data_IF_875686665537
#
_entry.id   IF_875686665537
#
_cell.length_a   1.000
_cell.length_b   1.000
_cell.length_c   1.000
_cell.angle_alpha   90.00
_cell.angle_beta   90.00
_cell.angle_gamma   90.00
#
_symmetry.space_group_name_H-M   'P 1'
#
loop_
_entity.id
_entity.type
_entity.pdbx_description
1 polymer ?
#
# COMPACT_ATOMS: atom_id res chain seq x y z
N UNK A 1 7.68 10.94 -4.72
CA UNK A 1 6.44 9.65 -4.31
C UNK A 1 5.46 9.32 -5.61
N UNK A 2 5.57 8.43 -5.88
CA UNK A 2 4.66 8.01 -7.13
C UNK A 2 3.70 7.10 -6.74
N UNK A 3 2.19 6.61 -7.09
CA UNK A 3 1.62 5.46 -7.07
C UNK A 3 2.04 4.41 -7.19
N UNK A 4 2.80 4.42 -8.38
CA UNK A 4 4.03 3.08 -8.87
C UNK A 4 4.65 3.17 -7.98
N UNK A 5 5.55 4.26 -7.19
CA UNK A 5 6.11 3.44 -6.15
C UNK A 5 5.96 2.98 -5.01
N UNK A 6 4.35 3.30 -4.38
CA UNK A 6 4.05 2.74 -3.54
C UNK A 6 3.32 1.34 -4.01
N UNK A 7 2.63 1.33 -4.95
CA UNK A 7 2.57 0.01 -5.49
C UNK A 7 3.16 -0.86 -5.32
N UNK A 8 4.52 -0.80 -5.50
CA UNK A 8 5.84 -1.61 -5.90
C UNK A 8 6.19 -1.70 -4.09
N UNK A 9 6.48 -0.52 -3.22
CA UNK A 9 6.79 -1.19 -2.03
C UNK A 9 5.67 -2.01 -1.51
N UNK A 10 4.58 -2.18 -1.64
CA UNK A 10 3.38 -2.39 -1.15
C UNK A 10 3.44 -4.11 -1.81
N UNK A 11 4.12 -4.86 -2.84
CA UNK A 11 3.68 -5.67 -3.27
C UNK A 11 5.29 -6.35 -3.12
N UNK A 12 6.28 -5.37 -2.77
CA UNK A 12 7.07 -6.23 -2.16
C UNK A 12 7.38 -6.35 -0.75
N UNK A 13 6.82 -5.58 0.25
CA UNK A 13 6.50 -6.41 1.38
C UNK A 13 5.67 -7.10 1.32
N UNK A 14 4.47 -7.39 0.72
CA UNK A 14 3.69 -8.35 0.85
C UNK A 14 4.44 -9.98 0.81
N UNK A 15 5.03 -9.58 -0.20
CA UNK A 15 5.78 -11.05 -0.85
C UNK A 15 6.75 -11.40 0.40
N UNK A 16 7.92 -10.76 0.58
CA UNK A 16 8.58 -10.83 1.87
C UNK A 16 7.59 -11.30 3.54
N UNK A 17 6.65 -11.18 3.25
CA UNK A 17 5.99 -11.22 4.61
C UNK A 17 5.13 -12.90 3.84
N UNK A 18 5.04 -13.34 2.71
CA UNK A 18 4.91 -14.70 2.67
C UNK A 18 3.53 -14.20 2.33
N UNK A 19 2.63 -13.29 2.22
CA UNK A 19 1.01 -13.00 1.40
C UNK A 19 0.65 -13.49 0.53
N UNK A 20 -0.60 -13.69 0.11
CA UNK A 20 -0.89 -13.59 -1.38
C UNK A 20 -1.54 -11.90 -1.24
N UNK A 21 -2.05 -11.73 -2.43
CA UNK A 21 -2.82 -10.22 -2.43
C UNK A 21 -4.28 -10.62 -1.89
N UNK A 22 -4.71 -11.99 -1.95
CA UNK A 22 -6.40 -12.27 -1.15
C UNK A 22 -5.97 -11.72 0.17
N UNK A 23 -4.89 -12.73 0.56
CA UNK A 23 -4.50 -12.96 2.38
C UNK A 23 -4.43 -11.30 2.73
N UNK A 24 -3.47 -10.44 1.78
CA UNK A 24 -3.28 -9.08 2.44
C UNK A 24 -4.90 -8.26 2.37
N UNK A 25 -5.94 -8.44 1.20
CA UNK A 25 -6.91 -8.15 1.36
C UNK A 25 -7.69 -8.31 2.69
N UNK A 26 -7.23 -9.34 2.95
CA UNK A 26 -8.56 -9.87 4.31
C UNK A 26 -7.69 -9.21 5.38
N UNK A 27 -6.23 -9.08 5.45
CA UNK A 27 -5.46 -8.55 6.73
C UNK A 27 -6.01 -7.22 6.50
N UNK A 28 -5.80 -6.40 5.67
CA UNK A 28 -6.39 -5.03 5.60
C UNK A 28 -7.06 -4.34 5.87
N UNK A 29 -8.59 -5.36 5.86
CA UNK A 29 -9.66 -4.81 5.47
C UNK A 29 -10.54 -4.40 4.15
N UNK A 30 -9.79 -4.65 3.39
CA UNK A 30 -10.19 -4.28 2.21
C UNK A 30 -10.12 -5.14 1.01
N UNK A 31 -10.82 -4.93 -0.33
CA UNK A 31 -11.39 -5.95 -1.59
C UNK A 31 -10.24 -6.54 -2.16
N UNK A 32 -10.12 -7.53 -2.43
CA UNK A 32 -8.94 -7.71 -3.66
C UNK A 32 -8.63 -6.80 -4.52
N UNK A 33 -9.80 -6.34 -5.65
CA UNK A 33 -9.70 -5.24 -6.45
C UNK A 33 -8.80 -4.16 -5.75
N UNK A 34 -8.89 -4.01 -5.26
CA UNK A 34 -8.28 -2.67 -4.50
C UNK A 34 -6.82 -2.86 -4.50
N UNK A 35 -6.08 -4.36 -3.68
CA UNK A 35 -4.73 -4.46 -3.70
C UNK A 35 -4.38 -4.76 -4.91
N UNK A 36 -4.89 -5.57 -6.19
CA UNK A 36 -4.40 -5.56 -7.50
C UNK A 36 -4.10 -3.96 -7.84
N UNK A 37 -5.23 -3.30 -7.77
CA UNK A 37 -5.31 -2.06 -8.22
C UNK A 37 -3.85 -1.06 -7.76
N UNK A 38 -3.85 -1.19 -6.65
CA UNK A 38 -2.65 -0.39 -5.75
C UNK A 38 -1.59 -0.37 -6.26
N UNK A 39 -1.46 -2.49 -6.11
CA UNK A 39 0.45 -2.47 -6.36
C UNK A 39 0.39 -2.56 -8.06
N UNK A 40 -1.09 -2.14 -9.19
CA UNK A 40 -0.71 -1.70 -10.39
C UNK A 40 -0.24 -0.67 -10.38
N UNK A 41 0.15 0.58 -9.01
CA UNK A 41 0.30 1.72 -9.45
C UNK A 41 -0.81 2.86 -9.54
N UNK A 42 -2.06 2.26 -9.80
CA UNK A 42 -3.63 3.05 -9.86
C UNK A 42 -3.55 4.41 -8.85
N UNK A 43 -3.47 5.59 -10.33
CA UNK A 43 -3.52 6.77 -9.09
C UNK A 43 -4.42 7.30 -8.68
N UNK A 44 -5.76 6.46 -9.23
CA UNK A 44 -7.19 6.43 -8.24
C UNK A 44 -7.70 6.03 -6.81
N UNK A 45 -6.86 5.72 -6.24
CA UNK A 45 -6.91 4.61 -4.92
C UNK A 45 -7.19 5.80 -4.22
N UNK A 46 -8.12 5.26 -3.37
CA UNK A 46 -8.25 5.66 -2.16
C UNK A 46 -7.49 5.73 -0.62
N UNK A 47 -7.26 6.85 -0.69
CA UNK A 47 -5.95 7.06 0.05
C UNK A 47 -6.07 6.35 1.73
N UNK A 48 -7.56 6.47 1.90
CA UNK A 48 -7.67 6.04 3.57
C UNK A 48 -7.38 4.46 4.02
N UNK A 49 -7.78 3.76 2.19
CA UNK A 49 -7.48 2.33 2.24
C UNK A 49 -6.22 1.97 1.95
N UNK A 50 -5.02 3.19 1.52
CA UNK A 50 -4.22 2.69 0.84
C UNK A 50 -3.33 2.87 2.46
N UNK A 51 -3.61 3.40 3.23
CA UNK A 51 -3.13 3.52 4.52
C UNK A 51 -3.63 2.48 5.55
N UNK A 52 -4.50 1.83 5.57
CA UNK A 52 -5.59 0.38 5.93
C UNK A 52 -4.34 -0.59 5.63
N UNK A 53 -3.51 -0.84 3.94
CA UNK A 53 -3.10 -1.70 3.61
C UNK A 53 -1.48 -1.78 3.97
N UNK A 54 -1.03 -0.27 4.38
CA UNK A 54 0.40 -0.03 4.92
C UNK A 54 -0.06 -0.29 5.88
N UNK A 55 -0.31 -0.25 6.69
CA UNK A 55 -0.67 -0.62 8.33
C UNK A 55 -0.86 -2.36 8.45
N UNK A 56 -1.35 -3.06 7.47
CA UNK A 56 -1.42 -4.49 7.63
C UNK A 56 -0.15 -4.89 7.67
N UNK A 57 0.89 -4.15 6.47
CA UNK A 57 2.24 -5.09 6.18
C UNK A 57 3.41 -4.08 7.22
N UNK A 58 2.89 -2.96 8.23
CA UNK A 58 3.61 -2.61 9.19
C UNK A 58 4.76 -1.58 8.70
N UNK A 59 3.97 -1.12 7.71
CA UNK A 59 4.96 0.25 6.69
C UNK A 59 4.35 1.21 7.46
N UNK A 60 5.11 2.45 7.81
CA UNK A 60 4.66 3.55 8.05
C UNK A 60 5.54 4.70 7.61
N UNK A 61 4.37 5.65 7.15
CA UNK A 61 4.86 7.19 5.89
C UNK A 61 5.54 7.81 7.09
N UNK A 62 6.77 8.75 7.01
CA UNK A 62 7.05 9.77 7.49
C UNK A 62 6.87 11.29 6.43
N UNK A 63 6.05 12.02 6.94
CA UNK A 63 6.37 13.19 6.16
C UNK A 63 7.19 14.22 6.67
N UNK A 64 8.36 14.73 5.17
CA UNK A 64 9.00 15.86 5.73
C UNK A 64 8.70 16.85 4.61
N UNK A 65 8.57 18.00 5.71
CA UNK A 65 8.03 19.53 4.31
C UNK A 65 9.29 19.68 4.28
N UNK A 66 9.80 19.88 3.28
CA UNK A 66 10.67 20.38 2.82
C UNK A 66 11.12 21.87 3.02
N UNK A 67 9.95 22.78 2.83
CA UNK A 67 9.75 24.19 2.51
C UNK A 67 10.03 24.51 4.30
N UNK A 68 9.84 23.81 5.20
CA UNK A 68 10.41 24.21 6.72
C UNK A 68 11.61 24.16 7.28
N UNK A 69 12.32 23.75 6.19
CA UNK A 69 14.11 23.64 6.34
C UNK A 69 14.71 24.31 5.80
#
# INVERSE_FOLDING_TARGET
MTTEEIGLMVRESRKRQGLTQPSLAMVAGTGLRFIVDLEAGKATCQIGKVFQVLDALGIWLSAVDAGAL
#
